data_IF_056774892830
#
_entry.id   IF_056774892830
#
_cell.length_a   1.000
_cell.length_b   1.000
_cell.length_c   1.000
_cell.angle_alpha   90.00
_cell.angle_beta   90.00
_cell.angle_gamma   90.00
#
_symmetry.space_group_name_H-M   'P 1'
#
loop_
_entity.id
_entity.type
_entity.pdbx_description
1 polymer ?
#
# COMPACT_ATOMS: atom_id res chain seq x y z
N UNK A 1 19.70 31.63 -48.16
CA UNK A 1 18.39 32.56 -47.52
C UNK A 1 17.60 31.71 -46.93
N UNK A 2 17.75 31.20 -45.29
CA UNK A 2 16.91 31.86 -44.62
C UNK A 2 16.22 30.33 -44.38
N UNK A 3 16.46 29.06 -43.31
CA UNK A 3 16.50 29.21 -41.85
C UNK A 3 15.10 29.60 -41.33
N UNK A 4 15.01 28.47 -40.16
CA UNK A 4 14.09 28.54 -39.12
C UNK A 4 12.35 28.73 -39.52
N UNK A 5 11.54 27.46 -38.35
CA UNK A 5 12.00 27.18 -37.31
C UNK A 5 10.17 26.01 -37.37
N UNK A 6 9.88 24.55 -36.89
CA UNK A 6 10.43 24.26 -36.24
C UNK A 6 9.39 24.76 -34.60
N UNK A 7 7.92 24.39 -34.35
CA UNK A 7 7.40 24.70 -33.62
C UNK A 7 7.38 22.87 -32.15
N UNK A 8 7.27 23.85 -31.42
CA UNK A 8 7.81 22.76 -30.45
C UNK A 8 6.37 23.04 -29.57
N UNK A 9 6.57 21.99 -28.69
CA UNK A 9 4.89 21.68 -27.91
C UNK A 9 5.35 22.74 -27.02
N UNK A 10 3.88 24.15 -26.85
CA UNK A 10 3.96 24.98 -25.99
C UNK A 10 3.69 24.54 -24.62
N UNK A 11 4.14 25.18 -24.06
CA UNK A 11 4.81 24.85 -22.00
C UNK A 11 3.20 24.81 -21.35
N UNK A 12 3.68 24.02 -20.48
CA UNK A 12 2.61 24.21 -19.31
C UNK A 12 3.32 25.85 -18.44
N UNK A 13 1.90 26.36 -18.26
CA UNK A 13 1.60 27.49 -17.77
C UNK A 13 0.77 28.44 -17.82
N UNK A 14 -0.63 28.45 -17.21
CA UNK A 14 -1.42 29.32 -17.24
C UNK A 14 -2.61 28.32 -16.85
N UNK A 15 -3.13 27.99 -15.52
CA UNK A 15 -4.15 27.14 -15.04
C UNK A 15 -4.02 27.26 -13.28
N UNK A 16 -3.21 28.64 -12.35
CA UNK A 16 -3.73 29.23 -11.52
C UNK A 16 -4.74 30.47 -11.89
N UNK A 17 -5.94 30.21 -12.08
CA UNK A 17 -6.14 30.90 -12.02
C UNK A 17 -7.76 30.76 -10.97
N UNK A 18 -7.67 31.57 -9.81
CA UNK A 18 -8.16 30.90 -8.82
C UNK A 18 -9.62 30.47 -8.68
N UNK A 19 -9.30 29.73 -7.70
CA UNK A 19 -10.96 29.41 -7.01
C UNK A 19 -11.61 30.81 -6.00
N UNK A 20 -12.01 31.54 -7.03
CA UNK A 20 -12.79 32.50 -6.58
C UNK A 20 -14.10 31.80 -5.70
N UNK A 21 -14.04 31.45 -4.51
CA UNK A 21 -14.72 31.01 -3.41
C UNK A 21 -16.53 31.34 -3.95
N UNK A 22 -16.93 30.61 -4.72
CA UNK A 22 -18.70 30.94 -5.20
C UNK A 22 -19.45 30.42 -3.86
N UNK A 23 -19.67 31.70 -3.86
CA UNK A 23 -21.06 31.79 -2.62
C UNK A 23 -22.23 30.53 -2.66
N UNK A 24 -21.73 29.37 -1.82
CA UNK A 24 -22.52 27.95 -1.86
C UNK A 24 -24.06 28.71 -1.43
N UNK A 25 -25.00 28.00 -2.11
CA UNK A 25 -26.57 27.95 -2.00
C UNK A 25 -26.76 27.84 -0.31
N UNK A 26 -25.76 27.63 0.21
CA UNK A 26 -26.10 27.21 1.85
C UNK A 26 -25.72 28.88 2.62
N UNK A 27 -25.05 29.50 2.23
CA UNK A 27 -24.02 30.86 2.40
C UNK A 27 -25.27 31.56 2.35
N UNK A 28 -26.01 31.73 0.71
CA UNK A 28 -27.05 32.38 0.59
C UNK A 28 -28.39 32.44 1.15
N UNK A 29 -28.97 30.82 1.75
CA UNK A 29 -29.88 30.67 2.20
C UNK A 29 -29.96 31.12 3.95
N UNK A 30 -28.76 30.96 4.44
CA UNK A 30 -28.31 31.63 5.51
C UNK A 30 -28.36 33.22 5.74
N UNK A 31 -27.52 33.71 4.77
CA UNK A 31 -27.66 35.90 4.78
C UNK A 31 -28.84 36.02 4.97
N UNK A 32 -30.26 35.44 3.68
CA UNK A 32 -31.47 35.87 3.34
C UNK A 32 -32.08 35.59 4.42
N UNK A 33 -31.70 34.18 5.72
CA UNK A 33 -32.47 34.15 7.03
C UNK A 33 -32.21 35.37 8.12
N UNK A 34 -30.60 35.50 7.95
CA UNK A 34 -29.90 36.66 8.60
C UNK A 34 -30.66 37.76 8.56
N UNK A 35 -31.05 38.18 7.43
CA UNK A 35 -31.52 39.80 6.93
C UNK A 35 -33.06 39.68 7.63
N UNK A 36 -33.65 38.60 6.71
CA UNK A 36 -35.06 38.35 7.42
C UNK A 36 -35.01 38.62 8.87
N UNK A 37 -34.37 38.44 9.57
CA UNK A 37 -34.23 38.25 11.13
C UNK A 37 -33.66 40.03 11.99
N UNK A 38 -33.06 40.33 10.91
CA UNK A 38 -32.65 41.73 10.67
C UNK A 38 -33.74 42.68 10.99
N UNK A 39 -34.51 42.23 9.75
CA UNK A 39 -35.87 43.30 9.32
C UNK A 39 -36.97 42.96 10.48
N UNK A 40 -37.05 41.84 10.67
CA UNK A 40 -37.83 41.52 11.90
C UNK A 40 -37.27 42.51 13.37
N UNK A 41 -36.61 42.09 13.53
CA UNK A 41 -35.69 43.35 14.67
C UNK A 41 -36.06 44.64 14.84
N UNK A 42 -35.66 45.13 13.22
CA UNK A 42 -35.82 46.62 12.85
C UNK A 42 -37.73 46.62 13.32
N UNK A 43 -37.97 46.08 12.92
CA UNK A 43 -39.57 46.10 12.54
C UNK A 43 -40.47 45.98 14.09
N UNK A 44 -39.56 45.35 14.80
CA UNK A 44 -39.95 45.16 16.17
C UNK A 44 -39.59 46.74 17.29
N UNK A 45 -38.51 47.12 16.67
CA UNK A 45 -38.05 48.47 17.18
C UNK A 45 -38.83 49.73 17.31
N UNK A 46 -39.13 49.42 15.47
CA UNK A 46 -40.01 50.33 14.95
C UNK A 46 -41.19 50.71 15.76
N UNK A 47 -41.88 49.50 15.48
CA UNK A 47 -43.80 49.16 15.91
C UNK A 47 -43.76 49.35 17.02
N UNK A 48 -43.06 48.14 17.75
CA UNK A 48 -43.45 47.86 19.38
C UNK A 48 -42.57 48.72 20.22
N UNK A 49 -41.65 49.86 19.82
CA UNK A 49 -40.80 50.76 20.92
C UNK A 49 -40.10 49.90 21.62
N UNK A 50 -39.25 48.71 21.73
CA UNK A 50 -38.77 47.69 22.55
C UNK A 50 -37.48 48.17 22.61
N UNK A 51 -36.77 49.68 22.38
CA UNK A 51 -35.95 49.82 22.24
C UNK A 51 -35.91 51.49 23.00
N UNK A 52 -36.95 51.49 23.88
CA UNK A 52 -36.87 53.02 24.78
C UNK A 52 -36.25 52.40 25.97
N UNK A 53 -35.17 51.59 26.25
CA UNK A 53 -34.69 51.81 27.67
C UNK A 53 -34.70 53.35 28.74
N UNK A 54 -35.29 53.14 29.59
CA UNK A 54 -35.87 54.20 30.47
C UNK A 54 -34.38 55.10 30.73
N UNK A 55 -34.26 56.49 30.86
CA UNK A 55 -32.77 56.98 31.35
C UNK A 55 -31.95 56.05 32.37
N UNK A 56 -33.14 54.70 33.10
CA UNK A 56 -32.37 54.05 34.47
C UNK A 56 -32.36 52.51 33.65
N UNK A 57 -32.14 52.61 32.28
CA UNK A 57 -31.47 51.19 32.42
C UNK A 57 -30.88 50.35 32.93
N UNK A 58 -30.60 49.31 33.35
CA UNK A 58 -29.23 48.69 33.49
C UNK A 58 -28.26 48.05 32.39
N UNK A 59 -27.11 48.10 32.81
CA UNK A 59 -26.30 47.26 31.61
C UNK A 59 -26.77 46.12 31.24
N UNK A 60 -27.34 45.32 32.43
CA UNK A 60 -28.00 43.99 31.71
C UNK A 60 -29.04 44.24 30.73
N UNK A 61 -29.68 45.32 31.05
CA UNK A 61 -30.90 45.27 29.96
C UNK A 61 -30.33 45.31 28.22
N UNK A 62 -29.19 46.38 28.23
CA UNK A 62 -28.52 46.32 27.23
C UNK A 62 -27.33 44.77 26.17
N UNK A 63 -27.08 44.29 27.62
CA UNK A 63 -26.67 42.74 27.41
C UNK A 63 -27.45 41.99 26.89
N UNK A 64 -28.75 42.06 27.08
CA UNK A 64 -29.91 41.04 26.66
C UNK A 64 -30.18 41.16 25.45
N UNK A 65 -30.44 42.72 25.34
CA UNK A 65 -30.95 43.15 24.05
C UNK A 65 -29.78 42.37 22.54
N UNK A 66 -28.27 42.46 23.30
CA UNK A 66 -27.22 42.25 22.75
C UNK A 66 -27.42 41.25 22.08
N UNK A 67 -27.70 39.97 22.97
CA UNK A 67 -27.48 38.36 23.16
C UNK A 67 -28.94 38.27 21.96
N UNK A 68 -30.00 38.82 22.36
CA UNK A 68 -31.12 38.74 21.44
C UNK A 68 -31.25 38.48 20.09
N UNK A 69 -30.23 40.00 19.77
CA UNK A 69 -30.52 39.74 18.45
C UNK A 69 -28.63 39.41 17.88
N UNK A 70 -28.17 38.64 18.54
CA UNK A 70 -26.42 38.20 17.92
C UNK A 70 -26.78 36.97 17.84
N UNK A 71 -27.26 36.39 19.11
CA UNK A 71 -27.62 34.82 19.24
C UNK A 71 -28.17 34.06 18.35
N UNK A 72 -29.39 34.53 17.62
CA UNK A 72 -29.87 33.91 16.33
C UNK A 72 -29.57 33.65 15.57
N UNK A 73 -28.77 34.82 14.96
CA UNK A 73 -27.97 34.88 14.00
C UNK A 73 -26.26 34.30 13.66
N UNK A 74 -25.80 34.05 15.12
CA UNK A 74 -24.93 32.56 15.68
C UNK A 74 -24.74 31.56 15.26
N UNK A 75 -26.28 30.74 15.93
CA UNK A 75 -26.88 29.62 15.51
C UNK A 75 -27.32 29.23 14.23
N UNK A 76 -27.83 30.25 13.68
CA UNK A 76 -27.96 30.17 11.67
C UNK A 76 -26.80 29.90 11.31
N UNK A 77 -25.91 30.63 11.63
CA UNK A 77 -24.60 30.26 11.06
C UNK A 77 -23.76 29.19 11.47
N UNK A 78 -24.15 28.81 12.84
CA UNK A 78 -23.54 27.64 13.11
C UNK A 78 -24.56 26.37 12.08
N UNK A 79 -25.66 26.42 12.05
CA UNK A 79 -26.52 25.13 11.00
C UNK A 79 -26.18 25.36 9.96
N UNK A 80 -25.11 26.70 9.07
CA UNK A 80 -24.92 26.69 8.08
C UNK A 80 -23.61 25.70 7.26
N UNK A 81 -23.18 26.00 8.44
CA UNK A 81 -21.45 25.51 8.74
C UNK A 81 -21.41 24.28 9.20
N UNK A 82 -22.69 23.41 9.42
CA UNK A 82 -22.89 22.21 9.85
C UNK A 82 -23.05 21.38 8.78
N UNK A 83 -23.91 21.86 7.86
CA UNK A 83 -24.62 22.07 6.62
C UNK A 83 -23.98 21.75 5.16
N UNK A 84 -22.95 22.39 5.25
CA UNK A 84 -21.71 22.48 4.35
C UNK A 84 -20.54 21.34 4.42
N UNK A 85 -20.03 21.09 5.92
CA UNK A 85 -19.70 19.79 5.98
C UNK A 85 -20.89 18.55 5.89
N UNK A 86 -21.69 18.30 5.95
CA UNK A 86 -22.68 17.18 5.69
C UNK A 86 -23.12 17.16 4.11
N UNK A 87 -22.95 18.24 3.25
CA UNK A 87 -23.30 18.08 1.56
C UNK A 87 -22.24 17.78 1.22
N UNK A 88 -20.85 17.72 1.59
CA UNK A 88 -19.49 17.61 0.67
C UNK A 88 -19.23 16.20 1.09
N UNK A 89 -20.04 15.08 2.08
CA UNK A 89 -19.87 14.12 2.73
C UNK A 89 -21.04 13.52 2.01
N UNK A 90 -21.86 13.93 1.76
CA UNK A 90 -22.95 13.35 0.74
C UNK A 90 -22.90 13.09 -1.15
N UNK A 91 -21.89 13.67 -1.47
CA UNK A 91 -21.51 14.00 -2.54
C UNK A 91 -20.12 13.10 -2.40
N UNK A 92 -19.79 12.52 -1.74
CA UNK A 92 -19.01 11.13 -1.35
C UNK A 92 -19.67 10.32 -1.84
N UNK A 93 -20.60 10.10 -1.01
CA UNK A 93 -21.54 8.68 -0.16
C UNK A 93 -22.05 8.24 -1.31
N UNK A 94 -22.98 9.68 -2.52
CA UNK A 94 -23.45 9.12 -3.33
C UNK A 94 -22.76 8.48 -4.53
N UNK A 95 -21.65 9.26 -4.81
CA UNK A 95 -20.54 8.40 -5.61
C UNK A 95 -20.22 6.89 -5.66
N UNK A 96 -19.92 6.79 -4.20
CA UNK A 96 -19.59 5.70 -3.53
C UNK A 96 -21.07 4.27 -3.96
N UNK A 97 -22.01 4.77 -3.33
CA UNK A 97 -23.04 4.08 -3.76
C UNK A 97 -23.55 3.78 -4.95
N UNK A 98 -23.25 4.63 -6.20
CA UNK A 98 -23.29 4.88 -7.69
C UNK A 98 -22.23 3.64 -8.01
N UNK A 99 -21.26 3.47 -7.68
CA UNK A 99 -20.20 2.34 -7.77
C UNK A 99 -20.72 1.29 -7.24
N UNK A 100 -21.23 0.81 -6.18
CA UNK A 100 -21.33 -0.35 -5.69
C UNK A 100 -22.56 -0.83 -6.55
N UNK A 101 -23.48 -0.22 -6.79
CA UNK A 101 -24.93 -0.58 -7.57
C UNK A 101 -24.34 -1.12 -9.15
N UNK A 102 -23.42 -0.25 -9.54
CA UNK A 102 -22.98 -0.73 -10.98
C UNK A 102 -22.14 -2.39 -10.85
N UNK A 103 -21.16 -2.01 -9.77
CA UNK A 103 -20.84 -3.86 -9.49
C UNK A 103 -21.45 -4.69 -8.78
N UNK A 104 -23.05 -4.28 -8.18
CA UNK A 104 -23.70 -5.34 -8.18
C UNK A 104 -24.42 -5.98 -9.77
N UNK A 105 -24.65 -4.64 -10.51
CA UNK A 105 -25.00 -5.09 -11.34
C UNK A 105 -24.57 -5.94 -12.71
N UNK A 106 -22.99 -5.52 -12.49
CA UNK A 106 -22.30 -6.71 -13.16
C UNK A 106 -22.03 -7.89 -12.81
N UNK A 107 -22.29 -7.78 -11.97
CA UNK A 107 -21.68 -9.13 -10.72
C UNK A 107 -23.18 -10.45 -11.09
N UNK A 108 -24.38 -9.52 -11.00
CA UNK A 108 -25.65 -10.31 -11.11
C UNK A 108 -26.35 -10.85 -12.66
N UNK A 109 -25.20 -9.72 -13.86
CA UNK A 109 -24.98 -9.80 -15.11
C UNK A 109 -24.38 -11.17 -15.53
N UNK A 110 -23.11 -10.85 -14.42
CA UNK A 110 -22.07 -12.30 -15.00
C UNK A 110 -22.20 -13.46 -14.25
N UNK A 111 -23.66 -13.18 -13.02
CA UNK A 111 -24.51 -15.07 -12.52
C UNK A 111 -25.48 -14.87 -13.35
N UNK A 112 -25.82 -13.89 -14.34
CA UNK A 112 -27.37 -14.29 -15.10
C UNK A 112 -26.51 -15.03 -16.58
N UNK A 113 -25.37 -15.16 -17.23
CA UNK A 113 -24.72 -15.46 -17.96
C UNK A 113 -23.68 -16.58 -17.33
N UNK A 114 -23.67 -16.92 -15.70
CA UNK A 114 -23.28 -18.34 -15.25
C UNK A 114 -24.62 -19.14 -15.30
N UNK A 115 -25.98 -18.90 -16.19
CA UNK A 115 -26.85 -20.38 -16.45
C UNK A 115 -25.89 -21.32 -16.68
N UNK A 116 -26.58 -22.61 -15.81
CA UNK A 116 -26.10 -24.29 -15.85
C UNK A 116 -25.83 -24.73 -17.20
N UNK A 117 -25.57 -24.35 -18.54
CA UNK A 117 -25.30 -24.61 -20.03
C UNK A 117 -23.95 -24.59 -20.16
N UNK A 118 -22.73 -24.13 -19.56
CA UNK A 118 -21.46 -24.20 -20.08
C UNK A 118 -20.42 -25.18 -19.65
N UNK A 119 -20.89 -25.84 -18.57
CA UNK A 119 -20.72 -27.30 -18.80
C UNK A 119 -20.18 -28.29 -20.39
N UNK A 120 -21.16 -28.72 -20.65
CA UNK A 120 -21.05 -29.45 -22.11
C UNK A 120 -19.86 -28.40 -22.93
N UNK A 121 -19.41 -27.64 -22.78
CA UNK A 121 -18.37 -26.91 -23.69
C UNK A 121 -17.19 -27.62 -23.23
N UNK A 122 -16.71 -26.73 -22.12
CA UNK A 122 -15.49 -27.56 -21.43
C UNK A 122 -15.47 -28.67 -21.04
N UNK A 123 -16.68 -29.86 -20.67
CA UNK A 123 -16.91 -31.26 -20.46
C UNK A 123 -16.21 -32.00 -21.99
N UNK A 124 -16.60 -31.53 -22.84
CA UNK A 124 -16.38 -31.48 -24.27
C UNK A 124 -15.04 -32.04 -24.59
N UNK A 125 -14.51 -30.58 -24.65
CA UNK A 125 -13.14 -30.35 -24.54
C UNK A 125 -11.79 -30.88 -23.38
N UNK A 126 -12.34 -31.49 -22.54
CA UNK A 126 -12.13 -32.04 -21.52
C UNK A 126 -11.67 -34.19 -21.86
N UNK A 127 -12.90 -34.32 -22.57
CA UNK A 127 -13.05 -35.37 -23.40
C UNK A 127 -12.27 -35.58 -24.54
N UNK A 128 -12.17 -34.53 -25.40
CA UNK A 128 -11.18 -34.18 -26.39
C UNK A 128 -9.99 -34.60 -26.13
N UNK A 129 -9.25 -34.22 -25.06
CA UNK A 129 -8.34 -34.12 -24.59
C UNK A 129 -7.37 -35.43 -23.95
N UNK A 130 -8.44 -36.11 -23.48
CA UNK A 130 -8.22 -37.49 -23.13
C UNK A 130 -8.10 -38.12 -23.80
N UNK A 131 -9.03 -38.37 -24.90
CA UNK A 131 -8.94 -39.06 -26.39
C UNK A 131 -7.52 -39.16 -26.77
N UNK A 132 -7.18 -37.56 -26.68
CA UNK A 132 -6.14 -37.37 -27.71
C UNK A 132 -4.63 -37.65 -26.68
N UNK A 133 -4.80 -37.64 -25.78
CA UNK A 133 -3.57 -37.91 -24.64
C UNK A 133 -3.77 -40.09 -24.39
N UNK A 134 -5.07 -40.64 -24.64
CA UNK A 134 -4.43 -42.14 -25.03
C UNK A 134 -4.22 -42.56 -26.33
N UNK A 135 -4.07 -41.75 -27.80
CA UNK A 135 -3.67 -41.75 -28.71
C UNK A 135 -2.16 -41.80 -29.03
N UNK A 136 -1.59 -40.68 -28.02
CA UNK A 136 0.00 -40.78 -27.37
C UNK A 136 0.15 -41.28 -26.76
N UNK A 137 0.06 -42.30 -25.94
CA UNK A 137 0.57 -43.48 -24.80
C UNK A 137 0.33 -44.35 -25.81
N UNK A 138 -0.73 -44.92 -26.35
CA UNK A 138 -0.78 -46.26 -27.38
C UNK A 138 0.43 -45.82 -28.55
N UNK A 139 0.62 -45.00 -29.13
CA UNK A 139 2.06 -44.85 -29.85
C UNK A 139 3.10 -45.02 -29.41
N UNK A 140 3.52 -44.33 -27.99
CA UNK A 140 4.78 -44.64 -26.98
C UNK A 140 5.13 -45.94 -26.55
N UNK A 141 3.94 -46.66 -26.60
CA UNK A 141 4.08 -48.51 -26.17
C UNK A 141 4.42 -49.21 -26.89
N UNK A 142 3.72 -48.28 -28.76
CA UNK A 142 4.50 -49.32 -29.93
C UNK A 142 6.15 -49.30 -30.37
N UNK A 143 6.85 -48.19 -29.79
CA UNK A 143 7.58 -48.05 -29.94
C UNK A 143 9.13 -48.39 -28.91
N UNK A 144 8.72 -48.62 -28.06
CA UNK A 144 9.04 -49.37 -26.65
C UNK A 144 9.33 -50.60 -27.15
N UNK A 145 8.30 -51.41 -27.78
CA UNK A 145 8.29 -52.82 -27.41
C UNK A 145 9.65 -53.67 -28.75
N UNK A 146 10.07 -53.01 -29.44
CA UNK A 146 10.91 -53.44 -30.30
C UNK A 146 12.39 -53.42 -30.58
N UNK A 147 12.87 -53.63 -29.14
CA UNK A 147 14.13 -53.61 -29.18
C UNK A 147 14.67 -55.00 -27.72
N UNK A 148 14.53 -56.29 -28.24
CA UNK A 148 15.01 -57.22 -27.53
C UNK A 148 15.56 -58.97 -28.38
N UNK A 149 16.68 -59.02 -28.93
CA UNK A 149 17.16 -60.61 -29.62
C UNK A 149 18.69 -60.74 -30.47
N UNK A 150 19.15 -61.21 -30.05
CA UNK A 150 19.99 -61.57 -29.27
C UNK A 150 21.62 -62.30 -29.61
N UNK A 151 22.75 -62.61 -28.44
CA UNK A 151 23.72 -63.14 -28.88
C UNK A 151 24.92 -63.14 -27.72
N UNK A 152 24.88 -64.23 -26.38
CA UNK A 152 25.71 -65.35 -26.53
C UNK A 152 27.23 -65.10 -26.02
N UNK A 153 27.76 -65.30 -25.12
CA UNK A 153 29.11 -66.58 -24.63
C UNK A 153 29.23 -66.17 -23.36
N UNK A 154 29.97 -67.52 -23.04
CA UNK A 154 30.61 -68.28 -21.39
C UNK A 154 30.33 -67.78 -20.44
N UNK A 155 29.98 -68.75 -19.56
CA UNK A 155 30.19 -69.27 -18.05
C UNK A 155 32.01 -68.53 -17.74
N UNK A 156 31.94 -68.98 -16.14
CA UNK A 156 31.67 -69.58 -14.94
C UNK A 156 31.65 -69.19 -13.72
N UNK A 157 30.62 -69.50 -12.61
CA UNK A 157 30.59 -69.48 -11.32
C UNK A 157 31.97 -68.85 -10.20
N UNK A 158 31.35 -68.44 -9.40
CA UNK A 158 32.07 -68.19 -7.32
C UNK A 158 32.86 -68.95 -7.34
N UNK A 159 33.62 -68.04 -6.34
CA UNK A 159 32.93 -68.33 -4.80
C UNK A 159 33.51 -67.11 -3.90
N UNK A 160 32.59 -67.32 -2.64
CA UNK A 160 32.68 -67.02 -1.41
C UNK A 160 34.08 -66.08 -0.39
N UNK A 161 33.23 -64.64 -0.02
CA UNK A 161 34.21 -63.97 0.72
C UNK A 161 33.82 -63.97 2.15
N UNK A 162 34.09 -63.75 3.56
CA UNK A 162 32.98 -63.81 4.83
C UNK A 162 34.12 -62.44 5.51
N UNK A 163 33.20 -61.80 6.14
CA UNK A 163 33.43 -60.91 7.06
C UNK A 163 32.15 -60.45 7.38
N UNK A 164 31.36 -60.50 8.30
CA UNK A 164 31.12 -60.66 9.74
C UNK A 164 31.52 -59.28 10.56
N UNK A 165 30.69 -58.41 10.20
CA UNK A 165 30.09 -57.94 11.88
C UNK A 165 31.17 -57.51 12.76
N UNK A 166 30.29 -55.92 13.21
CA UNK A 166 28.85 -55.62 13.75
C UNK A 166 28.95 -54.38 14.23
N UNK A 167 27.44 -54.04 14.62
CA UNK A 167 27.06 -52.87 15.54
C UNK A 167 27.92 -51.15 15.34
N UNK A 168 26.93 -50.17 15.67
CA UNK A 168 25.90 -49.65 16.06
C UNK A 168 25.23 -48.38 15.76
N UNK A 169 24.26 -48.10 15.07
CA UNK A 169 22.94 -46.64 15.59
C UNK A 169 22.63 -45.39 15.50
N UNK A 170 21.98 -45.25 14.49
CA UNK A 170 20.91 -44.41 14.42
C UNK A 170 21.32 -42.67 14.61
N UNK A 171 20.96 -41.70 13.72
CA UNK A 171 20.68 -40.67 14.28
C UNK A 171 21.43 -39.24 13.49
N UNK A 172 21.35 -39.22 12.21
CA UNK A 172 21.59 -38.35 11.12
C UNK A 172 21.17 -38.28 9.85
N UNK A 173 20.34 -37.55 9.40
CA UNK A 173 19.57 -37.07 8.26
C UNK A 173 20.65 -37.95 7.17
N UNK A 174 20.28 -38.47 6.30
CA UNK A 174 20.97 -38.97 4.83
C UNK A 174 20.79 -37.62 4.17
N UNK A 175 21.73 -36.99 3.95
CA UNK A 175 21.35 -35.78 2.93
C UNK A 175 20.64 -36.41 1.52
N UNK A 176 19.23 -36.70 0.87
CA UNK A 176 19.45 -36.80 -0.15
C UNK A 176 20.34 -36.10 -1.45
N UNK A 177 20.81 -36.81 -2.07
CA UNK A 177 21.65 -36.30 -3.14
C UNK A 177 20.77 -36.02 -4.54
N UNK A 178 19.54 -35.32 -4.39
CA UNK A 178 18.99 -34.67 -5.56
C UNK A 178 20.18 -33.80 -5.89
N UNK A 179 20.13 -33.68 -7.36
CA UNK A 179 21.56 -32.38 -8.36
C UNK A 179 20.69 -30.90 -7.63
N UNK A 180 22.19 -30.26 -7.48
CA UNK A 180 22.25 -29.14 -7.79
C UNK A 180 20.67 -28.32 -7.55
N UNK A 181 20.36 -28.17 -6.36
CA UNK A 181 18.51 -27.20 -6.46
C UNK A 181 18.54 -26.03 -7.30
N UNK A 182 17.69 -26.38 -7.73
CA UNK A 182 17.23 -25.14 -9.45
C UNK A 182 17.57 -23.73 -8.64
N UNK A 183 17.53 -23.13 -7.19
CA UNK A 183 17.82 -22.09 -6.51
C UNK A 183 19.00 -21.78 -6.35
N UNK A 184 20.16 -23.15 -6.79
CA UNK A 184 21.62 -22.79 -6.28
C UNK A 184 22.18 -22.26 -7.68
N UNK A 185 21.54 -22.19 -8.91
CA UNK A 185 21.78 -21.84 -10.46
C UNK A 185 21.22 -20.27 -10.77
N UNK A 186 20.36 -19.69 -9.47
CA UNK A 186 19.74 -18.37 -9.60
C UNK A 186 20.71 -17.23 -9.32
N UNK A 187 21.20 -16.16 -10.57
CA UNK A 187 22.00 -15.73 -10.19
C UNK A 187 21.62 -13.99 -9.18
N UNK A 188 21.86 -14.36 -7.66
CA UNK A 188 21.36 -13.17 -6.88
C UNK A 188 21.25 -11.78 -7.76
N UNK A 189 20.07 -11.22 -6.80
CA UNK A 189 19.66 -9.90 -7.67
C UNK A 189 20.73 -8.53 -6.92
N UNK A 190 21.31 -8.09 -7.92
CA UNK A 190 22.17 -6.86 -7.77
C UNK A 190 21.44 -6.14 -6.84
N UNK A 191 22.75 -5.45 -5.82
CA UNK A 191 22.11 -4.55 -4.60
C UNK A 191 21.44 -3.23 -5.20
N UNK A 192 21.77 -2.87 -6.55
CA UNK A 192 21.38 -1.54 -7.29
C UNK A 192 19.72 -2.02 -7.67
N UNK A 193 19.59 -2.93 -7.97
CA UNK A 193 18.52 -3.44 -8.32
C UNK A 193 16.96 -4.04 -7.58
N UNK A 194 17.71 -4.31 -6.41
CA UNK A 194 16.71 -4.69 -4.98
C UNK A 194 16.79 -3.31 -4.70
N UNK A 195 17.89 -2.43 -4.24
CA UNK A 195 17.46 -0.83 -4.02
C UNK A 195 16.25 0.09 -4.98
N UNK A 196 16.43 0.07 -6.65
CA UNK A 196 15.48 -0.09 -6.99
C UNK A 196 14.43 -0.50 -6.74
N UNK A 197 14.15 -1.95 -6.71
CA UNK A 197 12.56 -3.00 -6.52
C UNK A 197 11.91 -2.32 -4.86
N UNK A 198 13.11 -1.76 -3.88
CA UNK A 198 12.37 -1.27 -3.08
C UNK A 198 12.14 0.05 -2.63
N UNK A 199 12.30 0.53 -3.58
CA UNK A 199 11.45 2.18 -3.82
C UNK A 199 10.22 1.65 -4.63
N UNK A 200 10.24 1.08 -5.18
CA UNK A 200 8.97 1.16 -6.64
C UNK A 200 9.05 1.80 -7.31
N UNK A 201 7.89 1.43 -8.17
CA UNK A 201 8.04 1.93 -10.01
C UNK A 201 7.03 3.52 -9.24
N UNK A 202 7.80 4.70 -9.54
CA UNK A 202 7.39 5.75 -9.56
C UNK A 202 5.65 6.47 -10.74
N UNK A 203 5.82 5.70 -11.23
CA UNK A 203 4.56 5.88 -12.74
C UNK A 203 4.55 4.35 -13.65
N UNK A 204 3.68 4.61 -14.62
CA UNK A 204 3.44 3.18 -14.92
C UNK A 204 3.98 3.20 -16.15
N UNK A 205 5.28 4.41 -16.65
CA UNK A 205 6.25 4.62 -17.75
C UNK A 205 7.37 3.97 -17.34
N UNK A 206 7.53 3.71 -15.92
CA UNK A 206 9.26 3.61 -15.51
C UNK A 206 9.31 1.67 -15.28
N UNK A 207 9.64 1.57 -16.49
CA UNK A 207 9.93 0.20 -17.47
C UNK A 207 11.38 -0.57 -16.38
N UNK A 208 12.35 0.42 -16.16
CA UNK A 208 13.46 0.09 -14.99
C UNK A 208 12.76 0.13 -13.43
N UNK A 209 12.04 0.39 -13.01
CA UNK A 209 11.61 -0.22 -11.83
C UNK A 209 10.84 -1.33 -11.96
N UNK A 210 9.76 -1.99 -13.15
CA UNK A 210 9.59 -2.35 -13.52
C UNK A 210 9.74 -3.80 -13.40
N UNK A 211 11.81 -3.68 -14.18
CA UNK A 211 12.10 -4.56 -14.26
C UNK A 211 12.73 -4.72 -13.36
N UNK A 212 13.29 -4.19 -12.15
CA UNK A 212 13.86 -4.35 -11.31
C UNK A 212 13.08 -4.96 -9.91
N UNK A 213 11.71 -4.58 -10.13
CA UNK A 213 10.65 -4.87 -8.98
C UNK A 213 10.44 -6.65 -9.67
N UNK A 214 10.23 -7.16 -10.74
CA UNK A 214 10.23 -8.31 -11.44
C UNK A 214 11.56 -8.93 -10.76
N UNK A 215 12.48 -9.16 -11.05
CA UNK A 215 13.42 -9.49 -10.54
C UNK A 215 13.64 -9.99 -9.11
N UNK A 216 13.53 -8.72 -8.38
CA UNK A 216 13.14 -8.88 -6.89
C UNK A 216 12.15 -9.78 -6.91
N UNK A 217 11.49 -9.64 -7.00
CA UNK A 217 9.83 -10.96 -6.74
C UNK A 217 10.63 -12.27 -7.40
N UNK A 218 11.35 -12.41 -8.17
CA UNK A 218 11.82 -14.07 -8.19
C UNK A 218 13.01 -14.47 -7.33
N UNK A 219 13.74 -13.65 -6.81
CA UNK A 219 14.68 -13.25 -5.71
C UNK A 219 13.93 -14.32 -4.01
N UNK A 220 13.94 -15.24 -3.49
CA UNK A 220 12.86 -15.41 -2.44
C UNK A 220 12.70 -14.77 -1.13
N UNK A 221 14.05 -14.08 -0.90
CA UNK A 221 14.71 -13.46 0.08
C UNK A 221 13.83 -11.69 0.52
N UNK A 222 14.72 -11.12 -1.18
CA UNK A 222 14.03 -9.65 -1.66
C UNK A 222 12.57 -9.94 -1.72
N UNK A 223 11.69 -10.80 -2.26
CA UNK A 223 9.97 -10.92 -2.66
C UNK A 223 9.61 -10.82 -1.13
N UNK A 224 9.95 -11.65 -0.23
CA UNK A 224 9.32 -11.13 1.59
C UNK A 224 9.58 -9.92 1.75
N UNK A 225 10.05 -9.33 1.40
CA UNK A 225 10.16 -7.96 1.52
C UNK A 225 9.71 -7.04 0.93
N UNK A 226 9.75 -7.24 -0.43
CA UNK A 226 9.07 -6.29 -1.09
C UNK A 226 7.28 -6.61 -1.15
N UNK A 227 7.33 -7.49 -0.77
CA UNK A 227 5.71 -7.89 -0.34
C UNK A 227 4.86 -7.07 1.03
N UNK A 228 5.78 -7.61 1.43
CA UNK A 228 5.25 -7.20 3.05
C UNK A 228 5.75 -5.35 3.46
N UNK A 229 6.49 -5.05 2.58
CA UNK A 229 6.52 -3.40 2.46
C UNK A 229 5.46 -2.85 1.49
N UNK A 230 4.70 -3.50 0.23
CA UNK A 230 3.70 -3.35 -0.45
C UNK A 230 2.86 -3.30 0.37
N UNK A 231 2.57 -4.45 1.01
CA UNK A 231 0.99 -4.40 1.59
C UNK A 231 1.18 -3.42 2.91
N UNK A 232 2.03 -2.86 3.48
CA UNK A 232 2.29 -2.12 4.45
C UNK A 232 2.20 -0.60 4.03
N UNK A 233 2.45 -0.01 2.92
CA UNK A 233 2.69 0.58 1.95
C UNK A 233 0.94 1.15 1.70
N UNK A 234 0.30 0.34 1.41
CA UNK A 234 -0.58 0.07 0.75
C UNK A 234 -1.92 0.53 1.90
N UNK A 235 -1.71 -0.05 3.12
CA UNK A 235 -2.26 0.17 4.37
C UNK A 235 -1.77 1.64 4.56
N UNK A 236 -0.79 2.35 4.82
CA UNK A 236 -0.54 3.58 5.20
C UNK A 236 -1.18 4.66 4.10
N UNK A 237 -1.15 4.14 2.59
CA UNK A 237 -1.70 4.96 1.64
C UNK A 237 -3.69 5.17 1.75
N UNK A 238 -3.85 4.13 2.15
CA UNK A 238 -5.93 4.25 3.17
C UNK A 238 -5.47 5.35 4.21
N UNK A 239 -4.37 6.00 4.97
CA UNK A 239 -4.83 6.53 5.81
C UNK A 239 -4.50 7.76 5.29
N UNK A 240 -3.74 8.13 4.04
CA UNK A 240 -3.52 9.37 3.61
C UNK A 240 -1.96 9.49 3.53
N UNK A 241 -1.28 8.52 4.55
CA UNK A 241 0.10 8.41 4.74
C UNK A 241 1.38 8.18 3.55
N UNK A 242 1.66 9.16 2.44
CA UNK A 242 2.62 8.79 1.24
C UNK A 242 4.08 9.04 1.81
N UNK A 243 4.65 8.29 1.31
CA UNK A 243 6.21 8.35 1.89
C UNK A 243 7.13 8.68 1.10
N UNK A 244 6.41 9.47 -0.03
CA UNK A 244 6.99 11.05 -0.85
C UNK A 244 7.26 11.89 -0.24
N UNK A 245 5.84 12.23 0.35
CA UNK A 245 5.72 13.72 1.03
C UNK A 245 6.49 13.78 2.59
N UNK A 246 6.82 12.50 2.99
CA UNK A 246 7.88 12.61 4.26
C UNK A 246 9.35 12.81 3.60
N UNK A 247 9.56 14.22 4.68
CA UNK A 247 11.27 14.65 4.54
C UNK A 247 12.15 13.64 5.67
N UNK A 248 12.54 12.23 5.70
CA UNK A 248 13.35 12.17 6.38
C UNK A 248 14.55 13.13 6.61
N UNK A 249 15.03 13.03 7.92
CA UNK A 249 16.33 13.82 7.86
C UNK A 249 17.47 12.25 8.14
N UNK A 250 18.20 13.20 7.40
CA UNK A 250 19.49 12.05 6.38
C UNK A 250 20.27 11.90 7.85
N UNK A 251 20.09 10.51 7.86
CA UNK A 251 21.10 9.30 8.51
C UNK A 251 22.31 9.14 8.04
N UNK A 252 23.40 9.00 8.83
CA UNK A 252 24.48 8.64 8.61
C UNK A 252 24.79 7.12 8.50
N UNK A 253 26.01 6.74 6.89
CA UNK A 253 25.85 5.12 7.22
C UNK A 253 26.03 3.97 8.11
N UNK A 254 26.53 4.49 9.10
CA UNK A 254 26.86 4.03 9.93
C UNK A 254 25.96 3.69 10.96
N UNK A 255 24.98 4.58 11.53
CA UNK A 255 24.07 4.17 11.93
C UNK A 255 23.22 2.68 11.56
N UNK A 256 22.96 3.60 10.32
CA UNK A 256 22.15 2.05 9.36
C UNK A 256 23.14 0.72 10.29
N UNK A 257 24.44 0.48 9.62
CA UNK A 257 25.20 -0.48 10.19
C UNK A 257 25.29 -1.40 11.49
N UNK A 258 25.10 -0.23 12.20
CA UNK A 258 24.78 -0.12 13.95
C UNK A 258 23.40 -1.18 14.08
N UNK A 259 22.77 -0.69 13.53
CA UNK A 259 21.13 -0.92 13.66
C UNK A 259 21.65 -2.24 13.48
N UNK A 260 22.30 -2.88 12.06
CA UNK A 260 22.04 -4.21 11.38
C UNK A 260 22.99 -5.13 12.28
N UNK A 261 23.98 -4.16 13.44
CA UNK A 261 25.05 -5.34 14.34
C UNK A 261 23.82 -5.73 15.68
N UNK A 262 22.65 -4.88 15.38
CA UNK A 262 21.81 -5.15 16.52
C UNK A 262 21.44 -4.23 17.91
N UNK A 263 22.38 -3.30 17.32
CA UNK A 263 22.35 -2.29 18.60
C UNK A 263 21.18 -0.94 18.24
N UNK A 264 19.98 -1.26 19.60
CA UNK A 264 18.91 -0.63 20.08
C UNK A 264 18.94 1.08 20.76
N UNK A 265 17.94 1.55 21.24
CA UNK A 265 17.48 2.88 21.73
C UNK A 265 18.13 4.07 21.68
N UNK A 266 18.72 4.91 22.49
CA UNK A 266 18.99 6.45 22.27
C UNK A 266 20.37 6.09 21.21
N UNK A 267 21.50 5.59 21.47
CA UNK A 267 22.46 5.70 20.06
C UNK A 267 22.00 5.44 18.93
N UNK A 268 20.87 4.91 18.73
CA UNK A 268 20.27 5.01 17.36
C UNK A 268 19.24 5.74 16.98
N UNK A 269 18.59 6.25 18.22
CA UNK A 269 17.71 7.41 17.65
C UNK A 269 17.29 8.01 17.04
N UNK A 270 18.46 8.35 16.31
CA UNK A 270 18.56 9.66 14.85
C UNK A 270 18.36 8.58 13.50
N UNK A 271 17.99 7.40 13.65
CA UNK A 271 17.56 6.34 12.82
C UNK A 271 16.47 6.74 12.48
N UNK A 272 15.59 7.03 13.20
CA UNK A 272 13.99 7.56 13.29
C UNK A 272 13.77 8.45 12.56
N UNK A 273 14.42 8.73 11.42
CA UNK A 273 14.47 10.53 10.67
C UNK A 273 13.23 11.22 10.81
N UNK A 274 11.95 10.26 10.63
CA UNK A 274 10.71 11.16 10.22
C UNK A 274 10.35 11.43 11.26
N UNK A 275 10.25 12.74 11.40
CA UNK A 275 9.41 13.75 12.53
C UNK A 275 7.82 13.94 12.16
N UNK A 276 7.27 14.00 11.52
CA UNK A 276 5.96 14.30 11.26
C UNK A 276 5.09 14.13 12.01
N UNK A 277 4.51 15.04 13.13
CA UNK A 277 3.50 14.78 14.13
C UNK A 277 2.58 14.39 13.90
N UNK A 278 1.77 14.83 13.03
CA UNK A 278 0.51 13.89 12.62
C UNK A 278 0.87 12.71 11.50
N UNK A 279 1.37 11.91 10.87
CA UNK A 279 1.62 11.05 10.28
C UNK A 279 1.86 10.38 11.65
N UNK A 280 2.66 10.08 12.59
CA UNK A 280 3.76 9.79 13.80
C UNK A 280 1.93 9.14 14.59
N UNK A 281 1.13 10.41 14.63
CA UNK A 281 -0.33 10.08 15.51
C UNK A 281 -1.25 9.30 15.09
N UNK A 282 -1.08 9.66 13.29
CA UNK A 282 -2.23 8.70 12.59
C UNK A 282 -1.92 7.17 12.53
N UNK A 283 -0.63 6.91 12.21
CA UNK A 283 0.16 5.56 12.44
C UNK A 283 -0.41 5.45 13.99
N UNK A 284 0.34 5.93 15.13
CA UNK A 284 -0.14 5.33 16.48
C UNK A 284 -1.36 5.18 16.49
N UNK A 285 -2.37 5.84 16.26
CA UNK A 285 -4.06 5.63 16.29
C UNK A 285 -4.26 4.19 15.50
N UNK A 286 -4.03 4.34 14.36
CA UNK A 286 -4.33 3.22 13.59
C UNK A 286 -3.54 1.53 13.86
N UNK A 287 -2.44 1.83 15.02
CA UNK A 287 -1.61 0.57 15.34
C UNK A 287 -2.23 -0.17 16.46
N UNK A 288 -3.57 0.90 17.08
CA UNK A 288 -3.51 0.38 18.62
C UNK A 288 -5.29 0.40 17.58
N UNK A 289 -6.04 0.64 16.92
CA UNK A 289 -7.11 0.58 16.58
C UNK A 289 -7.52 -0.31 15.74
N UNK A 290 -6.89 -0.99 14.75
CA UNK A 290 -6.63 -1.70 13.64
C UNK A 290 -5.34 -3.16 13.92
N UNK A 291 -6.08 -4.41 14.47
CA UNK A 291 -5.40 -5.75 14.66
C UNK A 291 -4.18 -6.35 13.27
N UNK A 292 -5.32 -5.84 12.17
CA UNK A 292 -4.73 -6.01 10.91
C UNK A 292 -3.57 -5.23 10.76
N UNK A 293 -3.58 -3.68 10.69
CA UNK A 293 -2.66 -2.61 10.56
C UNK A 293 -1.72 -3.43 11.38
N UNK A 294 -1.88 -3.62 12.74
CA UNK A 294 -0.67 -4.02 13.89
C UNK A 294 0.22 -5.39 13.32
N UNK A 295 -0.54 -6.43 12.94
CA UNK A 295 0.03 -7.45 12.43
C UNK A 295 0.78 -6.96 11.27
N UNK A 296 0.09 -6.70 10.14
CA UNK A 296 1.28 -6.04 8.66
C UNK A 296 2.61 -5.16 8.77
N UNK A 297 2.12 -4.61 10.41
CA UNK A 297 3.13 -3.55 10.53
C UNK A 297 4.28 -4.40 11.37
N UNK A 298 4.12 -5.40 11.99
CA UNK A 298 5.15 -5.84 12.86
C UNK A 298 5.84 -6.84 12.23
N UNK A 299 4.75 -7.64 11.21
CA UNK A 299 5.44 -8.57 10.02
C UNK A 299 6.58 -7.88 9.14
N UNK A 300 6.33 -6.76 8.60
CA UNK A 300 6.80 -5.71 8.02
C UNK A 300 8.46 -5.34 8.60
N UNK A 301 8.20 -4.81 9.64
CA UNK A 301 9.30 -4.43 10.57
C UNK A 301 10.33 -5.95 10.67
N UNK A 302 9.97 -7.03 11.20
CA UNK A 302 10.60 -8.63 11.08
C UNK A 302 11.16 -8.39 9.76
N UNK A 303 10.24 -8.60 8.67
CA UNK A 303 11.35 -8.63 7.35
C UNK A 303 12.25 -7.83 7.10
N UNK A 304 11.98 -6.58 7.48
CA UNK A 304 12.87 -5.18 6.99
C UNK A 304 14.49 -5.78 7.50
N UNK A 305 14.35 -5.84 9.11
CA UNK A 305 15.49 -6.00 10.13
C UNK A 305 16.16 -7.33 9.55
N UNK A 306 15.57 -8.39 9.32
CA UNK A 306 16.29 -9.37 8.46
C UNK A 306 16.83 -9.43 7.27
N UNK A 307 16.55 -9.09 6.39
CA UNK A 307 16.86 -8.50 5.17
C UNK A 307 17.70 -7.33 5.28
N UNK A 308 18.02 -5.91 6.02
CA UNK A 308 18.83 -5.82 7.02
C UNK A 308 20.14 -6.09 6.62
N UNK A 309 20.38 -7.33 7.65
CA UNK A 309 20.85 -7.46 8.59
C UNK A 309 22.00 -8.35 7.01
N UNK A 310 21.21 -8.84 5.97
CA UNK A 310 22.00 -9.55 4.93
C UNK A 310 22.23 -8.73 3.82
N UNK A 311 22.01 -7.09 3.76
CA UNK A 311 21.82 -6.47 2.28
C UNK A 311 23.44 -5.33 2.82
N UNK A 312 23.41 -5.63 4.52
CA UNK A 312 24.48 -4.43 5.17
C UNK A 312 25.72 -5.16 4.26
N UNK A 313 26.02 -6.61 4.56
CA UNK A 313 27.49 -7.20 4.45
C UNK A 313 27.83 -6.72 2.94
N UNK A 314 26.74 -6.60 2.12
CA UNK A 314 27.29 -6.44 0.29
C UNK A 314 26.90 -4.99 0.14
N UNK A 315 26.28 -4.21 0.67
CA UNK A 315 26.13 -2.83 0.62
C UNK A 315 27.02 -1.69 0.72
N UNK A 316 27.43 -0.96 0.05
CA UNK A 316 28.38 0.13 0.09
C UNK A 316 27.73 1.41 0.69
N UNK A 317 28.43 2.03 1.79
CA UNK A 317 27.96 3.53 2.08
C UNK A 317 27.19 4.25 1.33
N UNK A 318 27.52 4.00 0.00
CA UNK A 318 26.35 5.00 -0.87
C UNK A 318 25.26 4.41 -1.10
N UNK A 319 25.50 2.90 -1.44
CA UNK A 319 24.33 2.22 -1.35
C UNK A 319 23.32 2.20 -0.07
N UNK A 320 23.60 2.22 0.83
CA UNK A 320 23.56 2.15 2.03
C UNK A 320 22.11 3.30 2.70
N UNK A 321 22.90 4.46 1.78
CA UNK A 321 21.77 5.84 1.89
C UNK A 321 20.98 5.90 1.08
N UNK A 322 20.96 5.23 -0.62
CA UNK A 322 20.18 5.48 -1.13
C UNK A 322 19.34 4.14 -1.42
N UNK A 323 19.28 2.84 -0.55
CA UNK A 323 18.16 2.60 0.40
C UNK A 323 17.74 2.87 1.00
N UNK A 324 18.35 3.89 2.55
CA UNK A 324 17.60 4.77 3.54
C UNK A 324 16.15 5.61 2.57
N UNK A 325 17.03 6.32 1.45
CA UNK A 325 15.92 7.37 0.87
C UNK A 325 14.33 6.35 0.21
N UNK A 326 14.41 5.18 0.18
CA UNK A 326 13.60 4.49 -0.55
C UNK A 326 12.20 4.36 0.35
N UNK A 327 10.88 4.23 -0.88
CA UNK A 327 9.77 4.40 0.21
C UNK A 327 9.77 3.56 0.98
N UNK A 328 10.23 2.26 0.77
CA UNK A 328 10.10 1.12 1.89
C UNK A 328 11.35 1.54 2.88
N UNK A 329 12.16 2.10 2.77
CA UNK A 329 12.84 2.41 4.50
C UNK A 329 12.54 3.50 5.10
N UNK A 330 11.75 4.69 4.14
CA UNK A 330 10.82 5.84 5.35
C UNK A 330 9.71 4.75 5.60
N UNK A 331 9.05 4.01 5.42
CA UNK A 331 7.94 3.24 6.10
C UNK A 331 8.46 2.60 7.24
N UNK A 332 9.64 2.26 7.42
CA UNK A 332 10.15 1.40 8.13
C UNK A 332 10.38 2.46 9.23
N UNK A 333 11.38 3.19 9.26
CA UNK A 333 11.60 4.78 9.80
C UNK A 333 10.29 5.21 10.76
N UNK A 334 9.20 5.65 9.92
CA UNK A 334 8.30 5.78 10.82
C UNK A 334 7.76 5.09 11.36
N UNK A 335 7.35 3.73 11.33
CA UNK A 335 6.87 2.63 11.81
C UNK A 335 7.75 2.16 13.29
N UNK A 336 9.35 2.16 13.18
CA UNK A 336 9.72 1.91 13.93
C UNK A 336 10.14 3.40 15.23
N UNK A 337 9.64 4.37 14.87
CA UNK A 337 8.96 5.25 15.24
C UNK A 337 8.04 4.49 16.28
N UNK A 338 6.83 4.35 15.54
CA UNK A 338 5.82 4.59 16.52
C UNK A 338 5.89 3.15 17.36
N UNK A 339 6.42 1.88 17.22
CA UNK A 339 6.93 1.56 17.98
C UNK A 339 7.86 1.29 18.93
N UNK A 340 8.43 2.54 19.00
CA UNK A 340 9.33 2.57 19.69
C UNK A 340 10.55 2.02 19.85
N UNK A 341 10.90 1.62 18.79
CA UNK A 341 12.37 0.58 18.29
C UNK A 341 13.45 1.40 18.29
N UNK A 342 13.63 2.62 18.68
CA UNK A 342 14.35 3.62 18.07
C UNK A 342 14.78 4.66 19.63
N UNK A 343 13.80 4.17 20.83
CA UNK A 343 14.02 5.13 22.20
C UNK A 343 14.17 4.76 23.05
#
# INVERSE_FOLDING_TARGET
MSDQASEGPKGLGELEKGNASRLTAVEIIAAILSGVWLVGVAIAFLGFGVANPGPNAAPVDFVMLMLAIFMPIALIWVAAAVARTARVMREEATRLQSAITAMRYAYIEQAQTGAPGVKPVVEKKLDELAVAQKQTEAAIVQFTSRRDHPQSENKPALPKGRFEAAIQTEGGQSTFALGTPTEALQEPISVADFIKAANFPETAEDKDGFRALRLALEDREAAKLIRSAQDMLTLLSQDGIYMDDLRPERTKPELWRRFALGERGGPIAALGGIRDRSCLALTSARMRSDPVFRDTAHHYLVQFDKTLVGFEKTATDAELIQFAETRSARAFMLLGRVTGMFD
#
